data_IF_426356930541
#
_entry.id   IF_426356930541
#
_cell.length_a   1.000
_cell.length_b   1.000
_cell.length_c   1.000
_cell.angle_alpha   90.00
_cell.angle_beta   90.00
_cell.angle_gamma   90.00
#
_symmetry.space_group_name_H-M   'P 1'
#
loop_
_entity.id
_entity.type
_entity.pdbx_description
1 polymer ?
#
# COMPACT_ATOMS: atom_id res chain seq x y z
N UNK A 1 -1.55 -27.15 -10.66
CA UNK A 1 -0.97 -25.62 -10.20
C UNK A 1 -2.60 -25.15 -9.89
N UNK A 2 -2.52 -24.26 -8.79
CA UNK A 2 -3.83 -23.38 -8.63
C UNK A 2 -3.80 -22.30 -9.25
N UNK A 3 -2.71 -21.59 -9.77
CA UNK A 3 -2.78 -20.49 -10.16
C UNK A 3 -3.31 -20.19 -11.63
N UNK A 4 -3.79 -19.20 -11.99
CA UNK A 4 -4.47 -18.60 -13.27
C UNK A 4 -3.91 -17.29 -14.36
N UNK A 5 -3.93 -17.11 -15.23
CA UNK A 5 -3.13 -16.31 -15.66
C UNK A 5 -4.00 -15.23 -15.92
N UNK A 6 -3.67 -14.26 -15.65
CA UNK A 6 -3.99 -12.80 -15.32
C UNK A 6 -5.22 -12.30 -16.69
N UNK A 7 -4.78 -12.52 -17.57
CA UNK A 7 -5.59 -12.39 -19.34
C UNK A 7 -6.05 -13.55 -20.06
N UNK A 8 -6.45 -14.44 -19.30
CA UNK A 8 -6.58 -15.80 -19.95
C UNK A 8 -8.07 -16.46 -19.09
N UNK A 9 -9.20 -17.08 -19.87
CA UNK A 9 -10.35 -17.67 -19.02
C UNK A 9 -9.42 -18.58 -18.32
N UNK A 10 -9.77 -18.76 -16.77
CA UNK A 10 -10.10 -20.35 -16.28
C UNK A 10 -10.57 -21.55 -16.58
N UNK A 11 -10.28 -22.57 -17.81
CA UNK A 11 -10.99 -23.23 -18.44
C UNK A 11 -11.37 -24.44 -17.58
N UNK A 12 -10.73 -24.11 -16.43
CA UNK A 12 -11.61 -25.79 -15.41
C UNK A 12 -12.07 -25.04 -14.74
N UNK A 13 -12.79 -23.63 -14.81
CA UNK A 13 -13.55 -23.16 -13.93
C UNK A 13 -14.66 -23.76 -13.99
N UNK A 14 -15.41 -23.96 -14.83
CA UNK A 14 -16.76 -24.72 -15.26
C UNK A 14 -16.37 -25.84 -15.25
N UNK A 15 -15.77 -27.17 -15.00
CA UNK A 15 -15.41 -28.51 -14.87
C UNK A 15 -15.26 -28.79 -13.09
N UNK A 16 -14.67 -27.73 -12.77
CA UNK A 16 -14.69 -27.50 -11.02
C UNK A 16 -15.30 -26.43 -10.36
N UNK A 17 -17.08 -26.62 -10.14
CA UNK A 17 -17.30 -26.26 -9.30
C UNK A 17 -16.89 -26.09 -8.00
N UNK A 18 -16.32 -26.76 -7.41
CA UNK A 18 -15.68 -27.04 -6.14
C UNK A 18 -14.93 -26.07 -5.49
N UNK A 19 -14.60 -26.06 -4.81
CA UNK A 19 -13.52 -24.74 -3.90
C UNK A 19 -12.60 -25.73 -3.93
N UNK A 20 -11.36 -25.29 -4.36
CA UNK A 20 -9.86 -26.17 -4.67
C UNK A 20 -8.77 -25.05 -4.12
N UNK A 21 -8.09 -25.95 -2.82
CA UNK A 21 -7.21 -25.93 -2.19
C UNK A 21 -7.45 -26.21 -0.97
N UNK A 22 -6.68 -26.30 0.16
CA UNK A 22 -6.90 -26.73 1.78
C UNK A 22 -7.51 -25.77 2.14
N UNK A 23 -8.87 -26.93 2.81
CA UNK A 23 -10.25 -26.32 3.04
C UNK A 23 -9.54 -24.77 4.06
N UNK A 24 -8.68 -24.77 5.02
CA UNK A 24 -8.42 -23.73 5.98
C UNK A 24 -8.02 -22.85 5.77
N UNK A 25 -7.87 -22.94 3.91
CA UNK A 25 -7.08 -21.18 3.53
C UNK A 25 -7.88 -20.67 2.59
N UNK A 26 -8.88 -21.70 1.84
CA UNK A 26 -10.08 -20.82 1.11
C UNK A 26 -10.69 -20.07 1.51
N UNK A 27 -10.50 -18.88 0.26
CA UNK A 27 -11.09 -17.45 0.55
C UNK A 27 -12.82 -17.41 0.51
N UNK A 28 -13.58 -16.60 1.26
CA UNK A 28 -14.92 -16.90 1.29
C UNK A 28 -15.44 -16.65 -0.86
N UNK A 29 -15.06 -15.71 -1.16
CA UNK A 29 -15.31 -15.60 -2.41
C UNK A 29 -15.11 -16.93 -3.38
N UNK A 30 -14.00 -17.66 -3.06
CA UNK A 30 -13.85 -19.24 -3.74
C UNK A 30 -14.53 -20.07 -3.21
N UNK A 31 -15.28 -20.07 -2.15
CA UNK A 31 -16.31 -20.92 -1.58
C UNK A 31 -17.84 -20.89 -2.38
N UNK A 32 -18.10 -19.83 -3.08
CA UNK A 32 -19.21 -19.38 -4.17
C UNK A 32 -18.21 -19.81 -5.56
N UNK A 33 -17.34 -20.29 -5.56
CA UNK A 33 -16.75 -20.36 -7.42
C UNK A 33 -15.98 -19.19 -7.92
N UNK A 34 -16.33 -18.31 -7.22
CA UNK A 34 -15.20 -16.96 -7.70
C UNK A 34 -13.67 -17.65 -7.93
N UNK A 35 -12.94 -17.47 -8.77
CA UNK A 35 -11.54 -17.51 -8.82
C UNK A 35 -10.73 -16.58 -9.44
N UNK A 36 -9.36 -16.18 -9.55
CA UNK A 36 -8.27 -15.64 -9.90
C UNK A 36 -8.41 -13.92 -9.50
N UNK A 37 -9.26 -14.06 -7.83
CA UNK A 37 -9.09 -12.46 -7.32
C UNK A 37 -7.46 -13.13 -6.63
N UNK A 38 -6.71 -11.73 -6.84
CA UNK A 38 -5.21 -11.72 -6.13
C UNK A 38 -5.89 -11.64 -4.42
N UNK A 39 -6.80 -10.99 -4.30
CA UNK A 39 -7.55 -10.89 -3.45
C UNK A 39 -7.73 -12.21 -1.61
N UNK A 40 -8.04 -12.98 -2.61
CA UNK A 40 -7.48 -14.80 -2.03
C UNK A 40 -6.85 -15.11 -1.69
N UNK A 41 -5.50 -14.67 -1.98
CA UNK A 41 -4.17 -14.60 -1.31
C UNK A 41 -3.93 -14.15 -0.43
N UNK A 42 -4.56 -12.76 -0.40
CA UNK A 42 -4.41 -11.51 1.32
C UNK A 42 -5.22 -12.48 2.26
N UNK A 43 -6.37 -13.06 1.67
CA UNK A 43 -7.28 -13.70 2.79
C UNK A 43 -6.38 -15.00 2.90
N UNK A 44 -5.56 -15.77 2.27
CA UNK A 44 -5.12 -17.14 3.20
C UNK A 44 -3.75 -16.19 3.80
N UNK A 45 -3.18 -15.42 3.40
CA UNK A 45 -1.76 -14.63 4.44
C UNK A 45 -2.67 -14.36 5.84
N UNK A 46 -3.49 -13.98 5.73
CA UNK A 46 -4.29 -13.24 6.58
C UNK A 46 -4.77 -14.63 7.51
N UNK A 47 -5.32 -15.57 7.56
CA UNK A 47 -5.59 -17.40 7.85
C UNK A 47 -4.15 -17.22 8.63
N UNK A 48 -3.02 -17.70 7.75
CA UNK A 48 -1.63 -17.67 8.48
C UNK A 48 -1.17 -16.59 9.30
N UNK A 49 -1.03 -15.47 9.45
CA UNK A 49 -1.34 -13.92 10.28
C UNK A 49 -1.95 -15.10 11.98
N UNK A 50 -3.77 -15.31 11.31
CA UNK A 50 -4.05 -15.05 12.78
C UNK A 50 -3.34 -16.60 13.27
N UNK A 51 -3.23 -17.52 12.81
CA UNK A 51 -3.00 -18.70 13.10
C UNK A 51 -1.36 -18.46 13.74
N UNK A 52 -0.21 -18.33 13.50
CA UNK A 52 1.09 -17.35 13.80
C UNK A 52 0.63 -17.17 15.12
N UNK A 53 -0.47 -16.17 15.25
CA UNK A 53 -0.67 -14.73 16.70
C UNK A 53 -1.41 -15.61 17.62
N UNK A 54 -2.03 -16.78 17.40
CA UNK A 54 -2.90 -17.40 18.17
C UNK A 54 -2.71 -17.86 18.38
N UNK A 55 -2.03 -19.59 17.50
CA UNK A 55 -2.23 -20.32 17.93
C UNK A 55 -3.16 -21.91 17.20
N UNK A 56 -4.63 -20.92 16.62
CA UNK A 56 -5.79 -21.71 16.34
C UNK A 56 -5.95 -20.91 14.84
N UNK A 57 -6.63 -21.72 14.24
CA UNK A 57 -7.75 -21.51 12.58
C UNK A 57 -8.63 -20.22 13.41
N UNK A 58 -9.01 -19.30 12.33
CA UNK A 58 -9.69 -18.67 12.55
C UNK A 58 -11.00 -18.65 12.41
N UNK A 59 -11.09 -19.82 11.68
CA UNK A 59 -12.24 -20.50 11.23
C UNK A 59 -12.18 -22.30 11.67
N UNK A 60 -11.72 -22.31 12.15
CA UNK A 60 -11.69 -24.18 12.54
C UNK A 60 -10.79 -24.71 11.11
N UNK A 61 -11.27 -26.00 11.45
CA UNK A 61 -10.67 -27.06 10.07
C UNK A 61 -12.24 -27.29 9.94
N UNK A 62 -12.80 -26.83 8.38
CA UNK A 62 -14.05 -27.14 8.05
C UNK A 62 -13.67 -28.02 7.50
N UNK A 63 -14.92 -29.55 7.94
CA UNK A 63 -14.83 -30.90 7.28
C UNK A 63 -16.14 -31.27 6.27
N UNK A 64 -16.91 -30.13 6.15
CA UNK A 64 -17.61 -29.94 4.83
C UNK A 64 -17.86 -28.53 4.33
N UNK A 65 -18.85 -28.62 2.89
CA UNK A 65 -18.90 -27.44 2.21
C UNK A 65 -19.86 -26.55 3.18
N UNK A 66 -20.47 -26.60 3.95
CA UNK A 66 -21.47 -26.18 4.69
C UNK A 66 -20.14 -25.19 6.10
N UNK A 67 -18.95 -25.98 6.72
CA UNK A 67 -18.51 -25.67 7.21
C UNK A 67 -17.36 -24.17 6.28
N UNK A 68 -17.05 -24.70 5.17
CA UNK A 68 -16.68 -23.85 4.64
C UNK A 68 -17.29 -22.46 4.06
N UNK A 69 -18.86 -22.89 4.22
CA UNK A 69 -19.27 -21.53 3.78
C UNK A 69 -19.49 -20.64 4.98
N UNK A 70 -19.65 -20.55 6.39
CA UNK A 70 -19.10 -19.96 7.09
C UNK A 70 -18.80 -18.58 7.29
N UNK A 71 -17.41 -18.76 6.90
CA UNK A 71 -16.80 -17.68 6.32
C UNK A 71 -16.92 -16.57 5.50
N UNK A 72 -18.37 -16.84 4.78
CA UNK A 72 -19.14 -15.85 4.12
C UNK A 72 -19.39 -14.51 4.95
N UNK A 73 -20.33 -14.70 6.10
CA UNK A 73 -20.76 -14.11 7.07
C UNK A 73 -20.23 -14.39 8.48
N UNK A 74 -19.40 -15.17 8.63
CA UNK A 74 -19.39 -15.38 10.10
C UNK A 74 -17.87 -14.42 10.06
N UNK A 75 -17.21 -13.72 11.40
CA UNK A 75 -16.04 -12.90 11.45
C UNK A 75 -15.31 -14.33 12.14
N UNK A 76 -14.03 -14.12 12.08
CA UNK A 76 -13.21 -14.73 13.20
C UNK A 76 -13.10 -14.38 14.57
N UNK A 77 -12.94 -15.16 15.75
CA UNK A 77 -12.47 -14.67 17.10
C UNK A 77 -11.78 -13.40 16.83
N UNK A 78 -11.63 -11.94 17.39
CA UNK A 78 -10.20 -11.03 17.60
C UNK A 78 -8.96 -11.97 17.90
N UNK A 79 -8.18 -11.65 17.65
CA UNK A 79 -6.71 -12.17 17.92
C UNK A 79 -6.39 -12.06 19.46
N UNK A 80 -6.84 -10.67 19.67
CA UNK A 80 -6.52 -10.38 21.04
C UNK A 80 -7.08 -11.29 22.76
N UNK A 81 -8.37 -11.35 21.63
CA UNK A 81 -9.25 -12.29 22.71
C UNK A 81 -8.54 -13.71 23.02
N UNK A 82 -7.37 -14.32 22.25
CA UNK A 82 -7.42 -15.99 22.61
C UNK A 82 -5.82 -14.97 22.59
N UNK A 83 -5.23 -14.27 22.19
CA UNK A 83 -3.69 -14.04 22.85
C UNK A 83 -3.28 -12.53 23.13
N UNK A 84 -3.03 -12.12 24.10
CA UNK A 84 -3.05 -10.77 24.68
C UNK A 84 -2.04 -9.42 23.96
N UNK A 85 -0.75 -10.70 23.89
CA UNK A 85 0.43 -10.39 23.60
C UNK A 85 0.56 -9.76 22.19
N UNK A 86 -1.07 -10.31 21.30
CA UNK A 86 -1.04 -9.78 20.10
C UNK A 86 -1.39 -8.04 19.89
N UNK A 87 -0.29 -6.98 19.52
CA UNK A 87 -0.51 -5.78 19.81
C UNK A 87 -1.87 -5.45 18.27
N UNK A 88 -2.61 -3.92 18.84
CA UNK A 88 -3.28 -3.79 18.18
C UNK A 88 -3.13 -3.45 16.65
N UNK A 89 -1.97 -3.03 15.98
CA UNK A 89 -1.86 -2.68 14.72
C UNK A 89 -1.51 -4.31 14.10
N UNK A 90 -1.22 -5.43 14.42
CA UNK A 90 -1.44 -6.92 13.68
C UNK A 90 -2.61 -7.19 13.56
N UNK A 91 -3.35 -7.32 14.89
CA UNK A 91 -4.74 -7.35 15.40
C UNK A 91 -5.63 -6.79 13.74
N UNK A 92 -5.48 -5.10 13.75
CA UNK A 92 -6.16 -4.32 12.70
C UNK A 92 -5.70 -5.42 11.47
N UNK A 93 -4.02 -5.37 10.91
CA UNK A 93 -3.98 -5.79 9.61
C UNK A 93 -4.63 -7.10 9.44
N UNK A 94 -4.67 -8.25 10.23
CA UNK A 94 -5.07 -9.62 10.64
C UNK A 94 -6.35 -9.65 9.77
N UNK A 95 -6.98 -9.17 10.53
CA UNK A 95 -9.07 -8.89 10.37
C UNK A 95 -9.39 -7.79 9.28
N UNK A 96 -8.72 -6.93 8.74
CA UNK A 96 -8.48 -6.59 7.33
C UNK A 96 -8.12 -7.55 6.45
N UNK A 97 -7.33 -8.29 6.48
CA UNK A 97 -7.43 -9.32 5.73
C UNK A 97 -7.78 -10.43 5.27
N UNK A 98 -8.92 -11.00 6.45
CA UNK A 98 -9.80 -11.58 6.80
C UNK A 98 -11.45 -11.05 5.98
N UNK A 99 -11.13 -10.04 5.77
CA UNK A 99 -12.74 -9.55 5.39
C UNK A 99 -13.16 -10.44 4.75
N UNK A 100 -14.58 -10.46 4.83
CA UNK A 100 -15.48 -11.51 3.87
C UNK A 100 -15.59 -11.02 2.44
N UNK A 101 -15.37 -9.56 2.43
CA UNK A 101 -15.53 -8.91 1.53
C UNK A 101 -14.41 -8.65 0.85
N UNK A 102 -13.91 -9.34 0.10
CA UNK A 102 -12.54 -8.67 -1.39
C UNK A 102 -12.13 -7.77 -1.04
N UNK A 103 -13.56 -6.31 -1.88
CA UNK A 103 -13.03 -5.12 -2.25
C UNK A 103 -12.12 -4.39 -0.48
N UNK A 104 -12.66 -5.21 0.36
CA UNK A 104 -12.70 -4.40 2.17
C UNK A 104 -10.91 -4.94 2.71
N UNK A 105 -10.80 -5.78 1.99
CA UNK A 105 -9.01 -6.41 1.90
C UNK A 105 -8.07 -5.42 1.32
N UNK A 106 -7.01 -6.01 1.89
CA UNK A 106 -5.82 -5.00 1.21
C UNK A 106 -5.89 -5.13 -0.54
N UNK A 107 -5.90 -4.41 -1.42
CA UNK A 107 -5.57 -4.19 -2.68
C UNK A 107 -4.87 -4.86 -3.31
N UNK A 108 -3.10 -5.38 -3.12
CA UNK A 108 -2.68 -6.06 -3.33
C UNK A 108 -1.77 -6.35 -2.34
N UNK A 109 -0.98 -7.24 -2.38
CA UNK A 109 0.06 -8.20 -1.65
C UNK A 109 1.35 -6.40 -1.37
N UNK A 110 1.41 -5.92 -2.27
CA UNK A 110 2.64 -4.59 -1.94
C UNK A 110 2.07 -3.97 -0.86
N UNK A 111 0.27 -3.31 -1.12
CA UNK A 111 -0.16 -2.69 0.11
C UNK A 111 -0.19 -3.23 1.66
N UNK A 112 -0.09 -4.77 1.70
CA UNK A 112 0.01 -5.61 3.11
C UNK A 112 1.64 -5.83 3.42
N UNK A 113 2.43 -5.57 2.84
CA UNK A 113 3.88 -5.36 3.07
C UNK A 113 4.15 -4.27 3.23
N UNK A 114 3.74 -2.89 3.02
CA UNK A 114 3.93 -1.92 3.80
C UNK A 114 3.49 -1.77 4.22
N UNK A 115 2.46 -1.97 5.00
CA UNK A 115 1.92 -2.03 6.50
C UNK A 115 2.35 -2.81 7.29
N UNK A 116 2.50 -4.16 7.01
CA UNK A 116 3.93 -5.09 7.81
C UNK A 116 5.06 -4.61 8.16
N UNK A 117 5.59 -3.39 7.21
CA UNK A 117 6.92 -2.99 7.76
C UNK A 117 6.78 -1.91 7.95
N UNK A 118 5.70 -1.31 8.21
CA UNK A 118 5.38 0.14 9.33
C UNK A 118 4.32 -0.08 10.12
N UNK A 119 4.49 -0.99 11.48
CA UNK A 119 3.49 -1.15 12.06
C UNK A 119 3.15 0.34 12.67
N UNK A 120 4.11 1.05 12.64
CA UNK A 120 3.94 2.60 13.91
C UNK A 120 3.03 3.30 12.89
N UNK A 121 2.85 3.07 11.72
CA UNK A 121 2.47 3.92 10.68
C UNK A 121 0.80 3.55 10.01
N UNK A 122 0.28 1.90 10.94
CA UNK A 122 -1.00 1.65 10.79
C UNK A 122 -1.72 2.42 11.39
N UNK A 123 -3.04 3.31 11.01
CA UNK A 123 -4.50 3.81 11.50
C UNK A 123 -5.11 2.58 12.41
N UNK A 124 -4.67 2.76 13.73
CA UNK A 124 -5.75 1.56 14.52
C UNK A 124 -7.24 1.99 14.34
N UNK A 125 -8.09 1.83 13.77
CA UNK A 125 -9.54 1.54 13.68
C UNK A 125 -10.05 0.94 14.61
N UNK A 126 -11.36 0.50 15.11
CA UNK A 126 -12.29 -0.08 15.95
C UNK A 126 -12.01 -1.88 15.75
N UNK A 127 -11.63 -1.91 14.70
CA UNK A 127 -10.96 -3.54 14.38
C UNK A 127 -9.89 -3.93 15.29
N UNK A 128 -8.62 -2.98 15.43
CA UNK A 128 -7.89 -3.16 15.88
C UNK A 128 -7.86 -3.41 17.89
N UNK A 129 -8.70 -2.69 18.20
CA UNK A 129 -9.22 -2.66 19.63
C UNK A 129 -10.31 -3.62 19.99
N UNK A 130 -11.31 -4.20 19.49
CA UNK A 130 -12.20 -5.45 19.87
C UNK A 130 -11.68 -6.25 20.54
N UNK A 131 -12.34 -6.75 21.45
CA UNK A 131 -12.10 -7.43 22.08
C UNK A 131 -13.45 -8.80 22.00
N UNK A 132 -14.19 -8.41 21.20
CA UNK A 132 -15.33 -8.67 20.92
C UNK A 132 -15.93 -9.01 20.08
N UNK A 133 -16.40 -11.02 19.51
CA UNK A 133 -16.78 -10.91 18.06
C UNK A 133 -17.71 -9.83 17.55
N UNK A 134 -18.12 -9.84 16.29
CA UNK A 134 -19.62 -9.08 15.94
C UNK A 134 -21.00 -10.01 16.21
N UNK A 135 -21.49 -8.26 16.13
CA UNK A 135 -22.93 -8.68 16.86
C UNK A 135 -23.87 -9.60 16.36
N UNK A 136 -24.84 -10.38 17.10
CA UNK A 136 -26.00 -11.34 16.90
C UNK A 136 -26.03 -10.39 15.28
N UNK A 137 -26.97 -9.50 15.03
CA UNK A 137 -27.83 -8.85 14.04
C UNK A 137 -26.99 -8.38 12.99
N UNK A 138 -25.86 -8.40 13.19
CA UNK A 138 -24.68 -8.13 11.84
C UNK A 138 -24.35 -9.59 10.89
N UNK A 139 -24.19 -10.51 11.83
CA UNK A 139 -24.11 -12.16 11.64
C UNK A 139 -25.64 -12.27 10.94
N UNK A 140 -26.56 -12.42 11.71
CA UNK A 140 -27.92 -12.75 10.96
C UNK A 140 -27.95 -12.05 9.26
N UNK A 141 -27.69 -10.49 9.28
CA UNK A 141 -27.66 -9.91 7.96
C UNK A 141 -26.56 -10.05 6.77
N UNK A 142 -25.78 -10.92 6.89
CA UNK A 142 -24.34 -11.30 6.42
C UNK A 142 -25.37 -12.78 6.02
N UNK A 143 -25.79 -13.39 7.08
CA UNK A 143 -25.97 -14.83 6.80
C UNK A 143 -27.01 -15.15 5.52
N UNK A 144 -28.29 -13.92 5.85
CA UNK A 144 -29.52 -13.69 4.64
C UNK A 144 -28.51 -13.21 3.55
N UNK A 145 -28.12 -12.03 3.53
CA UNK A 145 -27.07 -12.26 2.06
C UNK A 145 -26.11 -13.27 1.42
N UNK A 146 -25.82 -14.08 2.64
CA UNK A 146 -25.08 -15.61 1.69
C UNK A 146 -26.02 -16.73 1.21
N UNK A 147 -27.04 -16.95 2.62
CA UNK A 147 -27.83 -17.89 2.02
C UNK A 147 -28.21 -17.61 -0.11
N UNK A 148 -28.69 -16.53 -0.37
CA UNK A 148 -28.84 -16.03 -1.44
C UNK A 148 -27.45 -16.16 -2.48
N UNK A 149 -26.55 -16.49 -2.00
CA UNK A 149 -25.40 -16.85 -2.63
C UNK A 149 -25.08 -17.99 -3.66
N UNK A 150 -25.10 -17.78 -4.86
CA UNK A 150 -25.06 -19.48 -6.04
C UNK A 150 -23.82 -18.85 -6.17
N UNK A 151 -23.56 -20.17 -7.10
CA UNK A 151 -22.44 -20.58 -7.98
C UNK A 151 -22.26 -19.31 -9.50
N UNK A 152 -21.32 -18.47 -9.30
CA UNK A 152 -21.11 -17.85 -10.55
C UNK A 152 -19.93 -18.05 -10.88
N UNK A 153 -19.82 -18.14 -12.78
CA UNK A 153 -18.74 -18.12 -13.43
C UNK A 153 -17.42 -17.56 -13.45
N UNK A 154 -16.40 -17.58 -12.83
CA UNK A 154 -15.25 -16.25 -12.59
C UNK A 154 -15.05 -15.56 -13.94
N UNK A 155 -15.63 -14.09 -13.48
CA UNK A 155 -14.69 -13.11 -14.17
C UNK A 155 -13.09 -13.44 -14.79
N UNK A 156 -12.50 -12.41 -15.53
CA UNK A 156 -10.95 -12.84 -16.21
C UNK A 156 -10.70 -11.93 -14.85
N UNK A 157 -9.46 -12.37 -14.22
CA UNK A 157 -9.19 -11.87 -12.86
C UNK A 157 -8.95 -10.40 -13.32
N UNK A 158 -8.05 -10.25 -14.70
CA UNK A 158 -7.96 -8.62 -14.85
C UNK A 158 -8.63 -7.75 -14.86
N UNK A 159 -10.36 -8.79 -14.98
CA UNK A 159 -11.21 -7.57 -14.58
C UNK A 159 -12.20 -7.64 -13.04
N UNK A 160 -10.96 -8.65 -12.06
CA UNK A 160 -11.30 -8.24 -10.74
C UNK A 160 -10.38 -7.57 -10.00
N UNK A 161 -9.24 -7.19 -10.67
CA UNK A 161 -8.42 -6.20 -10.12
C UNK A 161 -8.31 -5.25 -10.15
N UNK A 162 -8.94 -4.19 -8.63
CA UNK A 162 -9.02 -2.56 -9.21
C UNK A 162 -7.43 -2.58 -8.84
N UNK A 163 -6.78 -1.59 -10.37
CA UNK A 163 -5.40 -1.62 -9.66
C UNK A 163 -5.65 -0.37 -8.72
N UNK A 164 -5.26 -0.28 -7.49
CA UNK A 164 -5.33 0.50 -6.65
C UNK A 164 -3.20 0.64 -6.43
N UNK A 165 -2.93 2.15 -7.46
CA UNK A 165 -1.86 2.34 -7.50
C UNK A 165 -1.40 3.03 -6.01
N UNK A 166 0.60 2.93 -5.87
CA UNK A 166 0.92 2.83 -4.96
C UNK A 166 1.57 4.43 -5.99
N UNK A 167 1.70 5.69 -5.49
CA UNK A 167 2.39 6.90 -6.04
C UNK A 167 3.69 7.02 -5.10
N UNK A 168 4.75 7.45 -5.68
CA UNK A 168 6.24 7.43 -4.44
C UNK A 168 6.22 9.13 -4.76
N UNK A 169 6.41 9.68 -3.49
CA UNK A 169 6.87 10.86 -4.27
C UNK A 169 8.24 11.50 -3.56
N UNK A 170 9.22 11.56 -4.32
CA UNK A 170 10.46 12.00 -3.57
C UNK A 170 10.80 13.44 -3.54
N UNK A 171 10.90 13.14 -1.57
CA UNK A 171 10.85 14.78 -1.19
C UNK A 171 12.27 15.60 -0.95
N UNK A 172 12.75 16.36 -1.03
CA UNK A 172 14.41 16.52 -0.78
C UNK A 172 14.62 16.32 0.39
N UNK A 173 15.73 16.35 0.33
CA UNK A 173 16.40 16.27 2.05
C UNK A 173 16.99 17.72 2.54
N UNK A 174 17.24 18.60 1.57
CA UNK A 174 18.05 19.17 1.87
C UNK A 174 16.55 20.71 1.44
N UNK A 175 17.54 21.84 2.00
CA UNK A 175 16.27 22.93 1.76
C UNK A 175 16.13 23.43 0.69
N UNK A 176 15.05 23.40 0.09
CA UNK A 176 14.87 23.88 -1.48
C UNK A 176 13.70 25.01 -1.30
N UNK A 177 13.54 25.55 -2.01
CA UNK A 177 12.25 26.94 -2.02
C UNK A 177 10.92 26.11 -2.15
N UNK A 178 10.11 27.47 -1.36
CA UNK A 178 8.86 26.70 -1.04
C UNK A 178 7.96 26.58 -2.03
N UNK A 179 8.03 26.96 -3.24
CA UNK A 179 8.05 27.76 -4.60
C UNK A 179 7.86 25.36 -5.25
N UNK A 180 9.25 24.60 -4.85
CA UNK A 180 9.61 23.56 -4.75
C UNK A 180 8.73 22.62 -4.24
N UNK A 181 8.24 23.39 -2.85
CA UNK A 181 7.10 22.32 -2.23
C UNK A 181 6.01 21.91 -2.31
N UNK A 182 5.71 23.70 -3.41
CA UNK A 182 4.52 24.09 -3.76
C UNK A 182 3.84 23.14 -5.13
N UNK A 183 4.79 23.06 -6.21
CA UNK A 183 4.71 22.41 -7.37
C UNK A 183 4.40 21.04 -7.31
N UNK A 184 5.40 20.26 -6.02
CA UNK A 184 5.75 18.67 -5.85
C UNK A 184 4.36 18.59 -5.08
N UNK A 185 3.61 19.42 -4.13
CA UNK A 185 2.33 19.11 -3.89
C UNK A 185 1.17 19.33 -4.69
N UNK A 186 1.29 20.31 -5.78
CA UNK A 186 -0.26 20.11 -6.89
C UNK A 186 0.13 19.15 -7.58
N UNK A 187 1.14 18.45 -7.86
CA UNK A 187 1.58 17.93 -9.03
C UNK A 187 1.32 16.34 -8.15
N UNK A 188 1.18 15.89 -6.82
CA UNK A 188 0.55 14.91 -6.17
C UNK A 188 -0.75 15.16 -6.19
N UNK A 189 -1.40 15.92 -5.64
CA UNK A 189 -2.62 16.41 -6.00
C UNK A 189 -3.30 16.13 -7.02
N UNK A 190 -3.09 16.63 -8.22
CA UNK A 190 -3.41 15.63 -9.56
C UNK A 190 -3.13 14.71 -9.52
N UNK A 191 -2.01 14.27 -9.36
CA UNK A 191 -1.97 12.40 -9.87
C UNK A 191 -2.80 11.46 -8.87
N UNK A 192 -2.93 12.28 -7.51
CA UNK A 192 -4.14 11.75 -6.55
C UNK A 192 -5.75 11.06 -7.12
N UNK A 193 -5.85 12.80 -7.30
CA UNK A 193 -7.57 12.98 -8.23
C UNK A 193 -8.00 12.08 -9.00
N UNK A 194 -6.82 11.71 -9.50
CA UNK A 194 -7.13 11.03 -10.57
C UNK A 194 -8.03 8.99 -10.31
N UNK A 195 -6.90 9.17 -9.27
CA UNK A 195 -7.22 7.58 -9.06
C UNK A 195 -7.58 6.87 -7.41
N UNK A 196 -8.57 7.32 -7.10
CA UNK A 196 -9.58 7.36 -5.49
C UNK A 196 -8.66 5.81 -5.05
N UNK A 197 -8.41 6.08 -3.61
CA UNK A 197 -7.82 5.05 -3.02
C UNK A 197 -6.31 4.47 -2.53
N UNK A 198 -5.69 5.40 -3.55
CA UNK A 198 -4.33 5.29 -4.36
C UNK A 198 -3.20 5.25 -2.94
N UNK A 199 -2.36 4.84 -2.84
CA UNK A 199 -1.59 4.83 -1.77
C UNK A 199 -0.42 6.00 -2.03
N UNK A 200 -0.21 6.84 -1.39
CA UNK A 200 1.04 7.85 -1.45
C UNK A 200 2.08 7.49 -0.12
N UNK A 201 3.24 6.89 -0.97
CA UNK A 201 4.64 7.12 -0.27
C UNK A 201 5.56 8.24 -0.35
N UNK A 202 5.63 8.98 0.89
CA UNK A 202 6.48 10.04 1.23
C UNK A 202 8.11 9.44 0.98
N UNK A 203 8.86 9.86 0.48
CA UNK A 203 10.26 9.16 0.80
C UNK A 203 11.32 10.14 0.36
N UNK A 204 12.21 10.54 1.24
CA UNK A 204 13.28 11.09 1.12
C UNK A 204 14.53 10.29 1.72
N UNK A 205 15.70 10.62 1.02
CA UNK A 205 16.62 10.20 0.82
C UNK A 205 17.76 11.05 2.06
N UNK A 206 18.97 10.47 3.11
CA UNK A 206 19.72 11.29 3.78
C UNK A 206 21.07 10.42 2.96
N UNK A 207 21.67 11.73 2.77
CA UNK A 207 23.27 10.91 3.21
C UNK A 207 24.10 10.54 4.56
N UNK A 208 24.87 9.09 4.95
CA UNK A 208 25.40 8.99 5.89
C UNK A 208 26.33 10.05 6.29
N UNK A 209 26.76 11.00 5.47
CA UNK A 209 27.78 11.77 4.89
C UNK A 209 27.31 13.29 5.78
N UNK A 210 26.16 13.39 5.77
CA UNK A 210 25.24 14.68 6.33
C UNK A 210 25.40 14.34 7.70
N UNK A 211 25.30 13.84 8.50
CA UNK A 211 25.41 13.10 9.40
C UNK A 211 26.89 13.40 10.45
N UNK A 212 27.66 13.99 9.87
CA UNK A 212 28.72 13.87 10.50
C UNK A 212 29.49 15.07 10.89
N UNK A 213 28.79 15.77 11.74
CA UNK A 213 28.91 16.61 12.72
C UNK A 213 29.13 16.07 14.68
N UNK A 214 30.02 15.62 15.03
CA UNK A 214 30.53 15.50 16.51
C UNK A 214 29.30 15.22 18.06
N UNK A 215 28.37 14.77 17.27
CA UNK A 215 27.43 14.06 18.85
C UNK A 215 26.87 12.72 18.29
N UNK A 216 27.43 11.70 18.15
CA UNK A 216 27.43 10.24 17.76
C UNK A 216 26.14 9.31 18.01
N UNK A 217 25.83 9.66 19.02
CA UNK A 217 24.71 8.60 19.32
C UNK A 217 23.20 9.15 19.82
N UNK A 218 23.14 10.83 19.96
CA UNK A 218 21.88 11.35 20.59
C UNK A 218 21.32 11.61 19.10
N UNK A 219 22.13 11.78 17.65
CA UNK A 219 21.70 12.93 16.46
C UNK A 219 20.83 11.77 15.74
N UNK A 220 21.02 10.58 14.81
CA UNK A 220 20.40 9.96 13.79
C UNK A 220 18.68 9.60 14.24
N UNK A 221 18.96 9.42 15.59
CA UNK A 221 17.12 9.21 15.81
C UNK A 221 16.25 10.90 15.41
N UNK A 222 16.99 11.94 15.99
CA UNK A 222 16.80 13.22 16.02
C UNK A 222 16.22 13.83 14.60
N UNK A 223 18.03 13.08 13.91
CA UNK A 223 17.52 13.69 12.25
C UNK A 223 16.49 13.16 11.68
N UNK A 224 16.08 11.65 11.93
CA UNK A 224 15.06 10.82 11.09
C UNK A 224 13.91 11.31 11.48
N UNK A 225 13.30 11.40 12.60
CA UNK A 225 12.49 12.81 12.96
C UNK A 225 12.16 14.16 12.93
N UNK A 226 12.91 14.53 12.26
CA UNK A 226 13.06 16.04 11.63
C UNK A 226 12.31 16.03 10.29
N UNK A 227 12.67 14.79 9.71
CA UNK A 227 12.48 14.68 8.12
C UNK A 227 11.53 14.07 8.34
N UNK A 228 10.83 12.62 8.97
CA UNK A 228 9.35 12.96 9.51
C UNK A 228 8.53 13.76 9.65
N UNK A 229 8.81 15.01 10.67
CA UNK A 229 8.07 15.90 10.98
C UNK A 229 7.76 16.51 9.78
N UNK A 230 8.57 16.90 8.97
CA UNK A 230 8.71 17.59 7.81
C UNK A 230 8.02 17.14 6.40
N UNK A 231 7.67 16.18 6.18
CA UNK A 231 7.09 15.36 5.42
C UNK A 231 5.53 15.25 5.72
N UNK A 232 5.18 15.11 6.89
CA UNK A 232 4.12 15.35 7.62
C UNK A 232 3.42 16.56 7.62
N UNK A 233 4.31 17.59 7.64
CA UNK A 233 3.69 18.88 7.79
C UNK A 233 3.67 19.29 6.61
N UNK A 234 4.16 18.62 5.31
CA UNK A 234 3.90 18.85 3.72
C UNK A 234 3.00 18.54 3.72
N UNK A 235 2.97 17.26 3.85
CA UNK A 235 1.13 16.17 3.44
C UNK A 235 0.22 17.01 3.92
N UNK A 236 -0.10 17.60 5.23
CA UNK A 236 -1.11 18.54 5.50
C UNK A 236 -2.25 19.34 4.17
N UNK A 237 -1.64 19.67 3.70
CA UNK A 237 -2.20 20.54 3.05
C UNK A 237 -2.11 19.52 1.26
N UNK A 238 -2.57 18.11 1.34
CA UNK A 238 -3.24 17.46 0.68
C UNK A 238 -4.53 16.69 0.65
N UNK A 239 -5.11 16.97 0.63
CA UNK A 239 -6.94 16.21 -0.03
C UNK A 239 -6.45 14.68 0.25
N UNK A 240 -6.41 13.40 1.17
CA UNK A 240 -6.08 12.39 1.41
C UNK A 240 -7.30 11.55 2.25
N UNK A 241 -8.85 11.99 1.62
CA UNK A 241 -9.81 11.56 2.67
C UNK A 241 -9.72 10.04 1.94
N UNK A 242 -9.58 9.74 0.98
CA UNK A 242 -9.88 8.50 0.59
C UNK A 242 -8.30 8.11 -0.14
N UNK A 243 -7.42 8.10 0.36
CA UNK A 243 -5.94 7.89 0.05
C UNK A 243 -5.77 7.06 1.54
N UNK A 244 -4.61 6.38 1.47
CA UNK A 244 -3.16 5.77 2.53
C UNK A 244 -1.93 6.87 2.10
N UNK A 245 -1.44 7.18 3.18
CA UNK A 245 -0.52 8.38 3.37
C UNK A 245 0.61 7.14 4.09
N UNK A 246 1.99 6.94 3.86
CA UNK A 246 3.12 6.85 4.68
C UNK A 246 3.98 7.36 4.53
N UNK A 247 5.23 7.71 5.51
CA UNK A 247 6.63 8.20 5.59
C UNK A 247 7.57 7.63 5.35
N UNK A 248 9.00 7.30 4.73
CA UNK A 248 9.65 6.51 4.38
C UNK A 248 11.19 7.83 4.13
N UNK A 249 12.10 7.69 5.41
CA UNK A 249 13.27 7.78 5.21
C UNK A 249 14.75 6.59 5.17
N UNK A 250 14.83 7.08 4.20
CA UNK A 250 16.34 5.98 3.30
C UNK A 250 17.49 6.58 3.74
N UNK A 251 18.32 5.64 4.06
CA UNK A 251 19.83 6.00 4.57
C UNK A 251 20.61 5.24 3.27
N UNK A 252 21.21 6.48 2.10
CA UNK A 252 21.88 5.85 1.25
C UNK A 252 23.05 6.90 0.87
N UNK A 253 24.29 6.30 0.17
CA UNK A 253 25.24 7.32 -0.99
C UNK A 253 24.87 7.52 -2.00
N UNK A 254 24.05 6.89 -2.80
CA UNK A 254 23.55 6.57 -4.15
C UNK A 254 22.23 7.38 -4.04
N UNK A 255 21.59 8.06 -3.78
CA UNK A 255 20.09 8.30 -3.71
C UNK A 255 19.10 7.89 -4.72
N UNK A 256 19.84 8.08 -6.02
CA UNK A 256 19.13 7.70 -7.35
C UNK A 256 18.83 6.08 -7.34
N UNK A 257 20.01 5.41 -6.59
CA UNK A 257 19.82 3.85 -7.02
C UNK A 257 18.79 3.45 -5.58
N UNK A 258 19.09 4.54 -4.39
CA UNK A 258 17.72 4.08 -3.40
C UNK A 258 16.53 4.11 -3.88
N UNK A 259 16.20 5.19 -4.37
CA UNK A 259 14.79 5.28 -4.79
C UNK A 259 14.14 4.46 -5.69
N UNK A 260 15.41 4.24 -6.64
CA UNK A 260 14.91 2.78 -7.92
C UNK A 260 14.34 1.47 -6.92
N UNK A 261 15.56 0.90 -5.94
CA UNK A 261 15.30 -0.11 -5.27
C UNK A 261 14.45 0.07 -4.29
N UNK A 262 13.77 1.19 -4.05
CA UNK A 262 12.27 1.74 -2.97
C UNK A 262 11.26 1.25 -3.78
N UNK A 263 11.17 1.94 -5.36
CA UNK A 263 10.30 1.55 -5.86
C UNK A 263 10.09 0.52 -6.58
N UNK A 264 11.28 -0.35 -7.06
CA UNK A 264 11.13 -2.10 -7.22
C UNK A 264 10.50 -3.02 -6.58
N UNK A 265 11.09 -2.71 -4.74
CA UNK A 265 10.61 -4.06 -3.81
C UNK A 265 9.21 -3.30 -3.39
N UNK A 266 8.84 -1.93 -3.55
CA UNK A 266 7.13 -1.93 -2.98
C UNK A 266 5.99 -1.62 -4.15
N UNK A 267 6.34 -2.00 -5.11
CA UNK A 267 5.96 -2.26 -6.80
C UNK A 267 4.93 -0.69 -7.11
N UNK A 268 5.61 0.18 -6.88
CA UNK A 268 5.66 1.74 -7.10
C UNK A 268 4.84 1.54 -8.32
N UNK A 269 4.19 2.84 -8.56
CA UNK A 269 3.69 2.56 -10.05
C UNK A 269 3.70 3.75 -10.93
N UNK A 270 4.01 4.97 -10.11
CA UNK A 270 4.57 6.22 -10.16
C UNK A 270 5.28 6.76 -9.08
N UNK A 271 6.48 7.14 -9.87
CA UNK A 271 7.45 8.34 -8.89
C UNK A 271 7.34 9.69 -9.41
N UNK A 272 7.13 10.34 -8.26
CA UNK A 272 6.37 12.25 -8.69
C UNK A 272 8.27 12.72 -7.56
N UNK A 273 8.75 13.48 -8.65
CA UNK A 273 9.57 14.01 -7.99
C UNK A 273 10.34 15.76 -8.45
N UNK A 274 11.00 16.75 -7.86
CA UNK A 274 11.60 17.22 -8.27
C UNK A 274 12.53 17.87 -9.13
N UNK A 275 12.19 18.42 -10.54
CA UNK A 275 13.19 18.67 -11.70
C UNK A 275 14.54 19.20 -10.90
N UNK A 276 15.99 19.03 -11.68
CA UNK A 276 16.88 19.94 -11.07
C UNK A 276 17.06 21.14 -12.05
N UNK A 277 16.55 21.95 -11.31
CA UNK A 277 16.27 23.41 -11.62
C UNK A 277 17.19 24.58 -11.55
N UNK A 278 18.55 24.28 -11.19
CA UNK A 278 19.72 25.34 -10.86
C UNK A 278 20.85 24.51 -11.47
N UNK A 279 21.81 25.07 -12.46
CA UNK A 279 23.35 24.87 -12.97
C UNK A 279 23.48 23.90 -13.58
N UNK A 280 22.42 23.82 -14.45
CA UNK A 280 22.81 23.06 -15.54
C UNK A 280 23.65 23.81 -16.78
N UNK A 281 24.82 23.81 -17.02
CA UNK A 281 25.71 23.79 -18.05
C UNK A 281 25.64 22.58 -18.52
N UNK A 282 25.34 22.70 -20.20
CA UNK A 282 24.93 21.82 -20.66
C UNK A 282 25.55 20.02 -20.94
N UNK A 283 26.82 20.24 -20.20
CA UNK A 283 27.78 19.33 -20.16
C UNK A 283 27.35 18.04 -19.10
N UNK A 284 26.63 18.89 -17.94
CA UNK A 284 26.40 18.04 -16.50
C UNK A 284 25.25 17.35 -16.72
N UNK A 285 24.20 17.20 -17.84
CA UNK A 285 22.86 16.04 -18.08
C UNK A 285 22.75 14.69 -17.77
N UNK A 286 23.98 14.38 -17.59
CA UNK A 286 23.81 12.48 -17.61
C UNK A 286 24.45 12.96 -16.20
N UNK A 287 24.41 13.36 -14.93
CA UNK A 287 24.62 12.89 -13.96
C UNK A 287 23.61 12.98 -12.41
N UNK A 288 22.46 14.02 -12.76
CA UNK A 288 21.85 14.49 -12.11
C UNK A 288 20.43 13.48 -11.25
N UNK A 289 20.39 12.95 -10.22
CA UNK A 289 19.15 12.21 -9.56
C UNK A 289 18.04 12.27 -10.54
N UNK A 290 17.44 13.02 -10.31
CA UNK A 290 15.93 12.83 -11.32
C UNK A 290 16.43 12.15 -12.91
N UNK A 291 17.18 12.53 -13.41
CA UNK A 291 17.57 11.92 -14.54
C UNK A 291 18.17 10.21 -14.33
N UNK A 292 18.98 9.88 -13.72
CA UNK A 292 19.17 8.76 -13.67
C UNK A 292 17.90 8.01 -12.83
N UNK A 293 17.30 8.41 -12.16
CA UNK A 293 16.02 7.88 -11.56
C UNK A 293 14.45 7.46 -12.97
N UNK A 294 14.61 8.81 -13.70
CA UNK A 294 13.93 8.21 -15.25
C UNK A 294 14.33 7.31 -15.73
N UNK A 295 15.89 7.26 -15.85
CA UNK A 295 16.21 5.99 -16.86
C UNK A 295 16.08 4.61 -16.54
N UNK A 296 15.96 4.69 -14.84
CA UNK A 296 16.43 3.17 -14.29
C UNK A 296 15.20 2.69 -13.71
N UNK A 297 14.43 3.91 -13.43
CA UNK A 297 12.77 3.37 -12.54
C UNK A 297 11.91 2.21 -13.02
N UNK A 298 11.23 1.79 -12.66
CA UNK A 298 10.60 0.43 -13.26
C UNK A 298 8.79 0.98 -13.22
N UNK A 299 8.68 2.24 -13.04
CA UNK A 299 7.51 2.33 -13.28
C UNK A 299 7.22 4.00 -14.14
N UNK A 300 6.07 4.69 -14.46
CA UNK A 300 6.21 5.76 -15.13
C UNK A 300 6.65 7.38 -13.48
N UNK A 301 7.52 7.98 -14.31
CA UNK A 301 8.33 9.09 -13.43
C UNK A 301 7.55 10.63 -13.77
N UNK A 302 6.90 11.30 -13.48
CA UNK A 302 6.81 12.74 -13.36
C UNK A 302 7.75 14.08 -12.77
N UNK A 303 8.66 14.46 -13.50
CA UNK A 303 9.88 15.35 -12.97
C UNK A 303 8.92 16.79 -12.98
N UNK A 304 8.84 17.02 -11.74
CA UNK A 304 8.18 18.38 -11.53
C UNK A 304 9.35 20.16 -11.75
N UNK A 305 8.66 20.69 -12.39
CA UNK A 305 9.75 21.86 -12.85
C UNK A 305 8.97 22.78 -11.86
N UNK A 306 9.72 23.77 -11.22
CA UNK A 306 9.19 24.84 -10.29
C UNK A 306 8.76 25.46 -11.31
N UNK A 307 7.31 25.79 -10.91
CA UNK A 307 6.51 27.42 -11.67
C UNK A 307 7.24 28.72 -11.38
N UNK A 308 8.13 29.19 -12.61
CA UNK A 308 8.67 30.27 -12.53
C UNK A 308 7.63 31.26 -12.58
N UNK A 309 6.92 32.35 -11.55
CA UNK A 309 5.86 33.44 -11.80
C UNK A 309 6.25 34.14 -13.00
N UNK A 310 5.31 34.17 -14.04
CA UNK A 310 5.65 34.75 -15.18
C UNK A 310 5.81 36.43 -15.21
N UNK A 311 6.40 36.93 -14.06
CA UNK A 311 6.44 38.66 -14.24
C UNK A 311 7.99 38.18 -13.74
N UNK A 312 8.71 37.38 -14.33
CA UNK A 312 9.89 37.08 -14.23
C UNK A 312 10.49 36.80 -15.69
N UNK A 313 9.86 36.77 -16.55
CA UNK A 313 10.15 36.42 -17.64
C UNK A 313 9.90 37.96 -18.54
N UNK A 314 9.55 38.98 -18.37
CA UNK A 314 9.62 39.99 -18.39
C UNK A 314 10.66 40.54 -18.82
N UNK A 315 11.57 40.46 -18.15
CA UNK A 315 12.79 41.14 -17.76
C UNK A 315 14.30 40.68 -18.09
N UNK A 316 14.34 39.57 -19.66
CA UNK A 316 15.47 38.89 -19.83
C UNK A 316 15.81 39.47 -21.60
N UNK A 317 14.52 40.83 -22.03
CA UNK A 317 14.68 41.46 -23.09
C UNK A 317 14.99 42.30 -23.80
N UNK A 318 15.72 42.73 -22.67
CA UNK A 318 16.10 44.22 -23.05
C UNK A 318 17.50 44.42 -22.40
N UNK A 319 18.51 43.96 -22.79
CA UNK A 319 19.93 44.13 -23.07
C UNK A 319 20.75 43.50 -24.75
#
# INVERSE_FOLDING_TARGET
SLSCHAHYPDLLAEEMRKAVGSPAWIAPEQVVGVRGDPRSDIFAIGVMLYELATGELPFGEPATAGGMRQRLWMDPAPPRKLNQAVPEWLQEVILKCLHPEAAKRYPSAAHLAMDLGHPDQIRITARGRQLKGTGFKEHFKRWLKAAGMHYQPSPLPSRQIKEVPILMVALPHADVSDATWYSLREAVARSLGIRPGARLACVTVISPNDTSSTEISRSESSVHRMHLARMQQWSQGLDLYDHQISFHVLEATDVAHALVTYAQSNEVNMIIMGAATHGLQMQRFVATVPIKVAMDAPCTVILVKQDVPFEFLGTLNDD
#
